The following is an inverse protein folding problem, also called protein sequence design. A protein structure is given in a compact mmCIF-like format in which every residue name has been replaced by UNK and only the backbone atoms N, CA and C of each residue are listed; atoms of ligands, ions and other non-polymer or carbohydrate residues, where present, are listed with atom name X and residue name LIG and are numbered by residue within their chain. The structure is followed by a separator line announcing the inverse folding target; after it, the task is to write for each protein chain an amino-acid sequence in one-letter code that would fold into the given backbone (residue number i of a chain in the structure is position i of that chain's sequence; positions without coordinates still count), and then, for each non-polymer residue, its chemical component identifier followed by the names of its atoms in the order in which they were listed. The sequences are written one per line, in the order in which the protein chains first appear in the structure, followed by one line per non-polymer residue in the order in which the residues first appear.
data_IF_607547337651
#
_entry.id   IF_607547337651
#
_cell.length_a   1.000
_cell.length_b   1.000
_cell.length_c   1.000
_cell.angle_alpha   90.00
_cell.angle_beta   90.00
_cell.angle_gamma   90.00
#
_symmetry.space_group_name_H-M   'P 1'
#
loop_
_entity.id
_entity.type
_entity.pdbx_description
1 polymer ?
#
# COMPACT_ATOMS: atom_id res chain seq x y z
N UNK A 1 55.57 -18.91 -53.35
CA UNK A 1 54.09 -18.83 -54.29
C UNK A 1 53.10 -18.55 -52.78
N UNK A 2 52.40 -17.12 -52.55
CA UNK A 2 51.75 -17.24 -51.98
C UNK A 2 50.44 -17.81 -51.37
N UNK A 3 49.86 -18.28 -50.53
CA UNK A 3 48.86 -18.45 -49.79
C UNK A 3 47.93 -17.99 -49.17
N UNK A 4 47.39 -16.88 -48.82
CA UNK A 4 46.84 -15.46 -47.73
C UNK A 4 46.16 -16.82 -46.80
N UNK A 5 46.67 -16.23 -45.16
CA UNK A 5 46.13 -17.03 -44.05
C UNK A 5 45.32 -15.65 -43.41
N UNK A 6 43.77 -16.05 -44.00
CA UNK A 6 42.44 -14.89 -43.58
C UNK A 6 42.49 -14.58 -42.18
N UNK A 7 43.29 -13.21 -41.97
CA UNK A 7 42.98 -12.83 -40.62
C UNK A 7 41.65 -12.82 -39.70
N UNK A 8 41.15 -13.56 -38.87
CA UNK A 8 39.79 -13.18 -38.73
C UNK A 8 39.92 -12.30 -37.42
N UNK A 9 40.12 -10.84 -37.29
CA UNK A 9 39.99 -10.68 -36.75
C UNK A 9 37.88 -10.54 -35.84
N UNK A 10 38.63 -10.91 -34.61
CA UNK A 10 37.58 -11.40 -33.33
C UNK A 10 37.47 -10.00 -33.19
N UNK A 11 35.89 -9.34 -33.55
CA UNK A 11 35.62 -8.03 -32.72
C UNK A 11 35.30 -8.59 -31.52
N UNK A 12 36.41 -8.57 -30.27
CA UNK A 12 35.39 -8.21 -29.00
C UNK A 12 34.59 -6.45 -29.37
N UNK A 13 33.07 -6.80 -29.17
CA UNK A 13 32.11 -6.31 -28.97
C UNK A 13 32.23 -6.04 -27.32
N UNK A 14 32.67 -5.38 -26.72
CA UNK A 14 32.64 -5.13 -25.34
C UNK A 14 30.95 -4.19 -24.86
N UNK A 15 30.29 -4.98 -25.03
CA UNK A 15 28.74 -4.12 -24.43
C UNK A 15 29.51 -3.36 -22.92
N UNK A 16 29.39 -2.25 -23.18
CA UNK A 16 29.61 -1.39 -21.70
C UNK A 16 28.18 -0.99 -21.86
N UNK A 17 27.06 -1.38 -21.18
CA UNK A 17 25.87 -1.21 -21.36
C UNK A 17 25.95 -0.21 -20.00
N UNK A 18 26.16 0.74 -20.26
CA UNK A 18 25.42 1.71 -19.21
C UNK A 18 23.87 1.67 -19.47
N UNK A 19 23.25 0.60 -18.40
CA UNK A 19 22.30 0.39 -17.77
C UNK A 19 21.91 1.38 -16.67
N UNK A 20 21.68 3.02 -17.46
CA UNK A 20 20.87 3.72 -16.63
C UNK A 20 19.36 3.16 -16.41
N UNK A 21 19.64 2.16 -15.45
CA UNK A 21 17.87 1.23 -15.30
C UNK A 21 16.60 2.50 -14.49
N UNK A 22 16.34 3.17 -15.73
CA UNK A 22 14.84 3.92 -15.26
C UNK A 22 14.31 2.43 -15.37
N UNK A 23 14.38 1.87 -14.32
CA UNK A 23 13.41 1.04 -13.71
C UNK A 23 11.94 1.22 -14.11
N UNK A 24 11.28 0.85 -15.17
CA UNK A 24 10.08 1.00 -14.97
C UNK A 24 9.21 0.57 -14.30
N UNK A 25 8.92 0.30 -13.35
CA UNK A 25 8.39 -0.27 -11.73
C UNK A 25 6.51 0.10 -12.30
N UNK A 26 6.32 -0.48 -13.42
CA UNK A 26 5.33 -0.97 -13.94
C UNK A 26 4.33 -2.13 -12.79
N UNK A 27 4.75 -3.12 -12.74
CA UNK A 27 4.06 -4.42 -12.50
C UNK A 27 4.95 -5.08 -11.14
N UNK A 28 5.94 -4.56 -10.93
CA UNK A 28 6.25 -5.33 -9.65
C UNK A 28 6.24 -5.24 -8.32
N UNK A 29 6.54 -6.95 -7.96
CA UNK A 29 6.12 -7.11 -6.82
C UNK A 29 7.43 -7.09 -5.82
N UNK A 30 8.79 -6.52 -6.24
CA UNK A 30 9.80 -6.61 -5.43
C UNK A 30 9.86 -5.69 -4.14
N UNK A 31 9.08 -4.74 -4.00
CA UNK A 31 9.02 -3.96 -3.32
C UNK A 31 8.71 -4.42 -2.17
N UNK A 32 7.41 -5.21 -2.51
CA UNK A 32 6.43 -5.67 -1.80
C UNK A 32 6.89 -6.79 -0.98
N UNK A 33 7.64 -7.68 -1.50
CA UNK A 33 8.41 -8.85 -0.55
C UNK A 33 9.50 -8.05 -0.21
N UNK A 34 9.73 -6.99 -0.27
CA UNK A 34 11.70 -6.60 0.18
C UNK A 34 10.40 -5.94 1.85
N UNK A 35 9.56 -5.29 1.65
CA UNK A 35 8.71 -5.13 2.92
C UNK A 35 8.40 -6.16 3.68
N UNK A 36 7.80 -7.31 3.39
CA UNK A 36 7.61 -8.29 4.45
C UNK A 36 8.95 -8.87 4.37
N UNK A 37 10.33 -8.50 4.32
CA UNK A 37 11.08 -9.16 4.65
C UNK A 37 11.57 -8.15 5.63
N UNK A 38 11.82 -7.29 5.68
CA UNK A 38 11.92 -5.81 5.89
C UNK A 38 10.93 -5.21 7.80
N UNK A 39 9.95 -6.17 7.60
CA UNK A 39 9.12 -6.43 8.59
C UNK A 39 8.79 -7.43 9.22
N UNK A 40 9.81 -8.64 9.06
CA UNK A 40 9.61 -9.90 9.58
C UNK A 40 8.99 -10.14 11.01
N UNK A 41 8.30 -10.22 11.41
CA UNK A 41 7.82 -10.82 13.54
C UNK A 41 9.03 -11.56 13.69
N UNK A 42 9.45 -12.26 13.46
CA UNK A 42 10.51 -13.11 13.52
C UNK A 42 12.23 -12.35 14.16
N UNK A 43 12.02 -11.12 13.34
CA UNK A 43 13.61 -10.39 13.45
C UNK A 43 13.69 -9.26 13.83
N UNK A 44 11.89 -8.60 14.68
CA UNK A 44 11.89 -7.48 15.04
C UNK A 44 11.15 -7.74 16.57
N UNK A 45 11.07 -7.02 17.73
CA UNK A 45 10.55 -6.73 18.44
C UNK A 45 8.68 -6.10 18.29
N UNK A 46 7.87 -7.18 17.91
CA UNK A 46 6.49 -6.89 17.64
C UNK A 46 5.74 -6.85 18.79
N UNK A 47 4.53 -6.07 18.84
CA UNK A 47 3.22 -5.92 19.37
C UNK A 47 2.77 -7.36 20.36
N UNK A 48 2.98 -7.11 21.16
CA UNK A 48 2.52 -8.20 22.35
C UNK A 48 0.81 -8.64 22.30
N UNK A 49 0.50 -10.24 21.28
CA UNK A 49 -0.55 -10.87 21.50
C UNK A 49 -1.31 -10.32 23.00
N UNK A 50 -2.59 -9.93 22.79
CA UNK A 50 -3.49 -10.05 24.47
C UNK A 50 -3.01 -8.92 24.84
N UNK A 51 -2.00 -7.93 25.21
CA UNK A 51 -1.52 -7.00 25.36
C UNK A 51 -2.51 -5.69 25.05
N UNK A 52 -2.90 -4.37 26.38
CA UNK A 52 -3.42 -3.56 26.40
C UNK A 52 -3.17 -2.84 24.85
N UNK A 53 -1.74 -2.41 24.74
CA UNK A 53 -1.39 -1.82 23.63
C UNK A 53 -1.99 -2.01 22.18
N UNK A 54 -2.22 -3.89 22.32
CA UNK A 54 -2.93 -4.23 20.85
C UNK A 54 -4.20 -3.83 20.78
N UNK A 55 -4.99 -4.30 21.92
CA UNK A 55 -6.33 -3.76 21.74
C UNK A 55 -6.66 -2.15 21.30
N UNK A 56 -5.95 -1.20 22.24
CA UNK A 56 -5.50 -0.20 21.39
C UNK A 56 -5.39 0.42 20.11
N UNK A 57 -3.99 -0.53 19.35
CA UNK A 57 -3.86 -0.20 18.21
C UNK A 57 -4.77 -0.80 17.12
N UNK A 58 -5.76 -1.88 17.41
CA UNK A 58 -6.74 -2.72 16.76
C UNK A 58 -7.88 -1.85 16.86
N UNK A 59 -8.21 -0.96 17.92
CA UNK A 59 -9.88 0.23 17.88
C UNK A 59 -8.55 0.93 17.12
N UNK A 60 -8.10 1.33 16.93
CA UNK A 60 -7.44 2.85 16.66
C UNK A 60 -7.30 2.60 15.15
N UNK A 61 -7.24 1.21 14.21
CA UNK A 61 -7.94 0.72 13.08
C UNK A 61 -8.82 1.15 12.64
N UNK A 62 -10.18 0.37 13.37
CA UNK A 62 -11.18 0.24 13.48
C UNK A 62 -11.42 1.91 13.39
N UNK A 63 -11.12 2.49 14.16
CA UNK A 63 -11.58 3.98 14.68
C UNK A 63 -11.23 4.98 13.52
N UNK A 64 -10.30 5.00 12.63
CA UNK A 64 -9.64 5.27 11.60
C UNK A 64 -10.57 5.45 10.53
N UNK A 65 -11.17 4.31 9.80
CA UNK A 65 -11.48 3.69 8.83
C UNK A 65 -12.98 3.48 9.03
N UNK A 66 -13.58 3.50 10.20
CA UNK A 66 -15.41 3.18 10.38
C UNK A 66 -15.79 4.86 10.33
N UNK A 67 -15.29 5.36 9.68
CA UNK A 67 -15.58 7.12 9.30
C UNK A 67 -14.23 7.57 8.73
N UNK A 68 -14.30 7.36 7.31
CA UNK A 68 -13.18 7.62 6.46
C UNK A 68 -13.08 9.80 6.03
N UNK A 69 -12.89 10.03 6.51
CA UNK A 69 -12.76 11.79 6.40
C UNK A 69 -11.56 12.52 6.74
N UNK A 70 -11.33 13.65 6.15
CA UNK A 70 -9.31 14.23 6.64
C UNK A 70 -9.24 14.35 7.90
N UNK A 71 -10.81 14.99 8.42
CA UNK A 71 -9.84 15.00 9.93
C UNK A 71 -10.51 14.06 10.97
N UNK A 72 -10.60 12.54 10.79
CA UNK A 72 -10.18 11.65 11.28
C UNK A 72 -8.77 11.32 10.68
N UNK A 73 -8.03 11.46 9.64
CA UNK A 73 -7.05 11.06 9.21
C UNK A 73 -5.89 11.70 9.50
N UNK A 74 -6.09 13.08 10.01
CA UNK A 74 -5.65 14.00 10.16
C UNK A 74 -5.47 13.98 11.97
N UNK A 75 -6.24 13.41 12.53
CA UNK A 75 -6.26 12.96 13.51
C UNK A 75 -5.91 11.79 14.32
N UNK A 76 -5.78 11.11 13.08
CA UNK A 76 -5.29 9.50 13.76
C UNK A 76 -3.91 8.63 12.86
N UNK A 77 -3.97 9.41 11.84
CA UNK A 77 -2.63 8.40 10.97
C UNK A 77 -1.32 8.68 11.66
N UNK A 78 -1.04 9.28 11.87
CA UNK A 78 0.22 10.06 12.70
C UNK A 78 -0.08 9.12 14.18
N UNK A 79 -0.61 8.66 14.81
CA UNK A 79 -0.66 7.87 15.84
C UNK A 79 -0.68 6.34 15.60
N UNK A 80 -1.21 6.21 14.27
CA UNK A 80 -1.69 4.64 13.70
C UNK A 80 -0.29 4.24 12.91
N UNK A 81 -0.03 4.98 12.35
CA UNK A 81 1.54 4.74 11.31
C UNK A 81 3.02 4.81 11.72
N UNK A 82 4.02 3.93 11.68
CA UNK A 82 5.20 4.06 11.77
C UNK A 82 6.15 5.19 10.75
N UNK A 83 6.96 6.08 11.34
CA UNK A 83 7.22 7.66 10.29
C UNK A 83 7.99 6.58 8.82
N UNK A 84 8.14 5.68 8.68
CA UNK A 84 8.58 4.28 7.65
C UNK A 84 7.89 3.33 7.30
N UNK A 85 6.92 3.47 7.78
CA UNK A 85 5.60 2.54 7.18
C UNK A 85 5.36 2.13 5.60
N UNK A 86 5.56 0.90 5.21
CA UNK A 86 5.07 0.38 3.96
C UNK A 86 3.46 0.61 4.18
N UNK A 87 3.19 0.82 2.71
CA UNK A 87 1.47 0.67 2.30
C UNK A 87 1.17 0.24 0.77
N UNK A 88 0.41 -0.44 0.76
CA UNK A 88 -0.19 -0.85 -0.33
C UNK A 88 -1.85 -0.84 -0.41
N UNK A 89 -2.28 -0.75 -1.68
CA UNK A 89 -3.24 -1.22 -2.04
C UNK A 89 -3.52 -1.68 -3.61
N UNK A 90 -4.84 -1.86 -4.01
CA UNK A 90 -4.96 -2.35 -5.69
C UNK A 90 -4.68 -0.60 -6.82
N UNK A 91 -4.55 0.42 -6.21
CA UNK A 91 -3.99 1.44 -7.03
C UNK A 91 -2.50 2.33 -6.77
N UNK A 92 -2.11 1.66 -5.46
CA UNK A 92 -0.62 2.08 -5.16
C UNK A 92 0.23 1.64 -4.06
N UNK A 93 1.50 2.22 -3.80
CA UNK A 93 2.24 1.47 -2.98
C UNK A 93 3.15 2.50 -2.97
N UNK A 94 3.51 3.04 -1.40
CA UNK A 94 3.67 3.98 -0.72
C UNK A 94 4.51 3.47 0.60
N UNK A 95 5.68 4.27 0.88
CA UNK A 95 6.44 4.26 1.83
C UNK A 95 6.82 5.38 2.57
N UNK A 96 6.54 5.24 4.11
CA UNK A 96 6.79 6.44 4.75
C UNK A 96 5.02 6.90 5.39
N UNK A 97 5.53 7.73 6.41
CA UNK A 97 4.15 8.37 6.85
C UNK A 97 3.54 9.48 6.50
N UNK A 98 4.17 10.79 5.95
CA UNK A 98 3.39 11.93 4.75
C UNK A 98 3.02 11.32 3.66
N UNK A 99 3.83 10.15 2.75
CA UNK A 99 2.95 9.89 1.90
C UNK A 99 1.79 9.36 2.16
N UNK A 100 1.22 8.03 3.10
CA UNK A 100 0.53 7.93 3.54
C UNK A 100 -0.76 8.40 3.70
N UNK A 101 -0.36 9.44 4.43
CA UNK A 101 -1.57 10.33 5.24
C UNK A 101 -2.14 11.10 4.12
N UNK A 102 -1.00 12.03 3.07
CA UNK A 102 -1.66 12.50 1.95
C UNK A 102 -2.33 11.46 1.24
N UNK A 103 -1.99 10.54 0.87
CA UNK A 103 -2.23 9.73 0.16
C UNK A 103 -4.02 9.66 0.48
N UNK A 104 -4.37 9.02 1.92
CA UNK A 104 -5.58 8.89 2.41
C UNK A 104 -6.18 10.22 2.41
N UNK A 105 -5.82 11.28 2.79
CA UNK A 105 -6.83 12.64 2.84
C UNK A 105 -7.10 12.77 1.04
N UNK A 106 -6.46 12.71 0.26
CA UNK A 106 -6.58 12.40 -1.66
C UNK A 106 -7.79 11.78 -1.56
N UNK A 107 -8.04 10.55 -1.31
CA UNK A 107 -9.33 9.78 -1.05
C UNK A 107 -10.21 10.46 -0.74
N UNK A 108 -10.68 11.28 0.25
CA UNK A 108 -11.69 11.83 0.77
C UNK A 108 -11.98 12.86 0.01
N UNK A 109 -11.50 13.25 -1.02
CA UNK A 109 -11.66 14.40 -1.91
C UNK A 109 -12.89 13.77 -3.29
N UNK A 110 -12.59 12.37 -3.80
CA UNK A 110 -13.75 11.58 -4.77
C UNK A 110 -14.43 11.22 -3.80
N UNK A 111 -14.08 10.71 -2.72
CA UNK A 111 -15.45 10.11 -2.08
C UNK A 111 -16.84 10.79 -1.37
N UNK A 112 -17.95 10.58 -1.36
CA UNK A 112 -18.78 11.03 -0.50
C UNK A 112 -19.19 10.47 0.83
N UNK A 113 -19.43 9.13 0.77
CA UNK A 113 -19.22 8.06 2.30
C UNK A 113 -18.38 7.64 1.59
N UNK A 114 -17.67 7.05 2.78
CA UNK A 114 -16.72 6.02 3.26
C UNK A 114 -16.99 5.38 4.80
N UNK A 115 -17.35 4.29 4.83
CA UNK A 115 -17.46 3.52 6.36
C UNK A 115 -17.06 2.11 6.36
N UNK A 116 -16.11 1.69 6.91
CA UNK A 116 -15.82 0.14 7.15
C UNK A 116 -16.35 -0.17 8.39
N UNK A 117 -16.70 -1.69 7.81
CA UNK A 117 -17.19 -2.07 8.83
C UNK A 117 -16.57 -3.28 9.19
N UNK A 118 -15.57 -3.43 10.49
CA UNK A 118 -14.75 -4.65 10.47
C UNK A 118 -15.77 -5.71 11.42
N UNK A 119 -15.59 -6.45 10.33
CA UNK A 119 -16.02 -8.09 10.93
C UNK A 119 -15.28 -8.84 11.40
N UNK A 120 -14.09 -8.73 11.28
CA UNK A 120 -13.73 -9.91 11.99
C UNK A 120 -11.73 -9.62 11.57
N UNK A 121 -10.93 -10.32 13.14
CA UNK A 121 -9.76 -9.76 13.14
C UNK A 121 -9.15 -11.37 13.19
N UNK A 122 -8.28 -11.83 12.86
CA UNK A 122 -7.36 -13.13 12.93
C UNK A 122 -5.94 -12.21 13.35
N UNK A 123 -5.56 -12.81 14.45
CA UNK A 123 -4.04 -13.07 14.49
C UNK A 123 -3.13 -14.01 14.43
N UNK A 124 -1.54 -14.02 13.84
CA UNK A 124 -1.13 -14.70 14.10
C UNK A 124 0.85 -14.86 13.58
N UNK A 125 1.46 -14.70 14.44
CA UNK A 125 2.95 -14.94 14.44
C UNK A 125 3.40 -13.27 13.96
N UNK A 126 2.46 -12.29 14.92
CA UNK A 126 2.64 -11.01 14.65
C UNK A 126 1.49 -10.18 13.19
N UNK A 127 1.03 -11.04 12.39
CA UNK A 127 0.46 -10.60 10.94
C UNK A 127 -1.16 -10.71 11.57
N UNK A 128 -1.79 -9.25 11.30
CA UNK A 128 -2.73 -9.03 11.57
C UNK A 128 -3.95 -9.22 10.36
N UNK A 129 -5.02 -9.12 10.42
CA UNK A 129 -5.66 -9.96 9.24
C UNK A 129 -7.41 -9.27 9.64
N UNK A 130 -7.48 -8.26 8.89
CA UNK A 130 -8.40 -7.49 9.43
C UNK A 130 -9.56 -7.55 7.90
N UNK A 131 -10.51 -8.17 8.16
CA UNK A 131 -11.48 -8.79 7.07
C UNK A 131 -12.91 -7.45 7.31
N UNK A 132 -12.87 -6.91 6.64
CA UNK A 132 -13.76 -5.83 6.22
C UNK A 132 -14.87 -6.03 5.22
N UNK A 133 -15.76 -5.04 5.65
CA UNK A 133 -17.25 -4.73 4.49
C UNK A 133 -16.98 -3.01 3.99
N UNK A 134 -16.79 -2.28 3.40
CA UNK A 134 -17.00 -0.87 2.92
C UNK A 134 -17.60 -0.58 2.54
N UNK A 135 -19.05 0.48 3.42
CA UNK A 135 -19.71 1.16 2.39
C UNK A 135 -19.13 2.11 1.91
N UNK A 136 -19.54 2.67 0.70
CA UNK A 136 -19.12 3.61 0.06
C UNK A 136 -19.84 4.09 -1.00
N UNK A 137 -19.69 5.30 -1.33
CA UNK A 137 -20.21 6.40 -2.46
C UNK A 137 -19.36 7.25 -3.20
N UNK A 138 -19.42 7.85 -4.26
CA UNK A 138 -18.55 8.73 -5.21
C UNK A 138 -19.78 10.34 -4.80
N UNK A 139 -18.81 11.03 -4.99
CA UNK A 139 -19.33 12.66 -4.47
C UNK A 139 -20.71 12.55 -5.70
N UNK A 140 -19.68 12.67 -7.09
CA UNK A 140 -20.61 12.97 -8.31
C UNK A 140 -21.68 11.32 -9.07
N UNK A 141 -22.19 10.67 -8.10
CA UNK A 141 -23.29 9.43 -7.76
C UNK A 141 -23.42 9.00 -5.97
N UNK A 142 -23.86 9.79 -5.66
CA UNK A 142 -24.13 9.96 -3.84
C UNK A 142 -25.04 9.13 -3.35
N UNK A 143 -25.98 8.77 -4.54
CA UNK A 143 -27.21 7.73 -4.10
C UNK A 143 -27.09 6.31 -4.80
N UNK A 144 -25.71 6.36 -5.26
CA UNK A 144 -24.91 4.61 -5.43
C UNK A 144 -24.30 4.23 -4.89
N UNK A 145 -25.40 3.61 -3.76
CA UNK A 145 -24.29 3.30 -2.37
C UNK A 145 -23.95 2.33 -2.85
N UNK A 146 -22.86 1.86 -2.01
CA UNK A 146 -21.71 0.17 -2.82
C UNK A 146 -21.28 -0.67 -1.21
N UNK A 147 -21.39 -1.41 -1.52
CA UNK A 147 -20.41 -2.07 -0.08
C UNK A 147 -19.15 -3.22 -1.26
N UNK A 148 -18.23 -3.04 -0.72
CA UNK A 148 -17.15 -3.79 -0.85
C UNK A 148 -16.00 -4.93 0.06
N UNK A 149 -16.49 -5.89 -0.28
CA UNK A 149 -15.70 -6.88 0.75
C UNK A 149 -13.88 -6.30 0.65
N UNK A 150 -13.45 -6.80 1.63
CA UNK A 150 -11.74 -6.49 1.39
C UNK A 150 -11.12 -7.27 2.66
N UNK A 151 -10.08 -7.08 2.93
CA UNK A 151 -9.01 -7.37 3.90
C UNK A 151 -8.14 -7.00 4.09
N UNK A 152 -7.48 -6.33 5.52
CA UNK A 152 -5.98 -5.66 5.31
C UNK A 152 -4.73 -6.92 6.34
N UNK A 153 -3.79 -6.64 5.54
CA UNK A 153 -2.85 -7.75 6.29
C UNK A 153 -1.64 -6.56 6.46
N UNK A 154 -1.39 -6.34 8.06
CA UNK A 154 -1.06 -5.31 8.98
C UNK A 154 -0.13 -5.86 10.12
N UNK A 155 1.03 -5.89 10.56
CA UNK A 155 1.92 -5.33 11.10
C UNK A 155 2.25 -4.27 12.09
N UNK A 156 1.90 -4.32 13.18
CA UNK A 156 2.36 -3.52 13.96
C UNK A 156 4.03 -3.89 15.27
N UNK A 157 5.08 -2.71 14.96
CA UNK A 157 5.79 -2.64 15.99
C UNK A 157 5.51 -2.50 17.70
N UNK A 158 6.62 -3.28 18.44
CA UNK A 158 6.27 -2.96 19.97
C UNK A 158 5.36 -1.83 20.58
N UNK A 159 5.63 -0.73 19.67
CA UNK A 159 4.83 0.96 20.08
C UNK A 159 2.90 0.77 19.86
N UNK A 160 2.67 -0.38 18.84
CA UNK A 160 1.70 -0.16 18.00
C UNK A 160 1.25 0.32 17.10
N UNK A 161 2.46 0.64 16.14
CA UNK A 161 2.30 1.68 14.95
C UNK A 161 2.58 0.34 14.11
N UNK A 162 1.98 0.46 12.72
CA UNK A 162 1.79 -0.18 11.48
C UNK A 162 2.79 0.36 10.74
N UNK A 163 3.75 -0.73 10.57
CA UNK A 163 4.98 -0.81 10.25
C UNK A 163 4.93 -1.32 8.52
N UNK A 164 3.47 -2.39 8.54
CA UNK A 164 3.18 -2.91 6.96
C UNK A 164 1.89 -2.85 6.39
N UNK A 165 1.32 -2.29 5.63
CA UNK A 165 -0.38 -2.71 5.53
C UNK A 165 -0.37 -2.78 4.30
N UNK A 166 -1.19 -4.02 3.72
CA UNK A 166 -1.04 -4.09 2.62
C UNK A 166 -3.14 -4.26 2.47
N UNK A 167 -3.79 -3.86 1.43
CA UNK A 167 -5.21 -4.03 1.48
C UNK A 167 -5.48 -4.99 0.21
N UNK A 168 -6.47 -5.73 0.72
CA UNK A 168 -6.90 -6.47 -0.35
C UNK A 168 -8.19 -6.72 -0.80
N UNK A 169 -8.52 -5.60 -1.87
CA UNK A 169 -9.92 -6.09 -2.38
C UNK A 169 -10.36 -5.42 -4.41
N UNK A 170 -11.24 -5.89 -4.63
CA UNK A 170 -11.51 -5.60 -6.09
C UNK A 170 -11.57 -4.51 -6.48
N UNK A 171 -10.57 -4.29 -7.31
CA UNK A 171 -10.60 -3.02 -7.31
C UNK A 171 -11.63 -2.74 -9.16
N UNK A 172 -11.73 -3.68 -9.56
CA UNK A 172 -12.56 -3.73 -10.88
C UNK A 172 -13.86 -2.75 -10.80
N UNK A 173 -14.77 -3.35 -9.18
CA UNK A 173 -15.74 -2.61 -8.82
C UNK A 173 -16.01 -0.73 -9.17
N UNK A 174 -14.24 -0.26 -8.77
CA UNK A 174 -14.21 1.06 -9.21
C UNK A 174 -13.85 1.19 -10.18
N UNK A 175 -12.90 0.24 -10.73
CA UNK A 175 -12.56 0.77 -12.19
C UNK A 175 -13.83 0.96 -12.99
N UNK A 176 -14.64 0.27 -13.14
CA UNK A 176 -16.03 0.31 -14.03
C UNK A 176 -16.75 1.39 -13.93
N UNK A 177 -16.41 2.14 -12.66
CA UNK A 177 -17.59 3.72 -12.17
C UNK A 177 -16.62 4.95 -11.91
N UNK A 178 -15.41 4.33 -12.26
CA UNK A 178 -14.23 6.07 -11.90
C UNK A 178 -13.79 5.99 -13.29
N UNK A 179 -13.81 6.22 -14.54
CA UNK A 179 -13.35 6.10 -15.72
C UNK A 179 -11.55 6.71 -15.36
N UNK A 180 -11.79 7.82 -14.59
CA UNK A 180 -10.53 8.66 -14.14
C UNK A 180 -9.22 8.39 -13.24
N UNK A 181 -9.96 7.03 -12.90
CA UNK A 181 -8.65 6.82 -11.51
C UNK A 181 -6.70 6.71 -11.83
N UNK A 182 -7.02 6.54 -12.84
CA UNK A 182 -5.75 6.63 -13.33
C UNK A 182 -4.74 8.48 -13.54
N UNK A 183 -6.07 9.25 -13.81
CA UNK A 183 -5.29 10.77 -13.65
C UNK A 183 -5.54 10.89 -12.71
N UNK A 184 -6.00 10.45 -10.92
CA UNK A 184 -5.35 10.53 -9.87
C UNK A 184 -4.89 9.83 -9.17
N UNK A 185 -3.96 9.01 -9.62
CA UNK A 185 -3.05 8.22 -9.42
C UNK A 185 -1.78 8.73 -9.42
N UNK A 186 -2.02 9.36 -11.02
CA UNK A 186 -0.78 9.82 -11.35
C UNK A 186 -0.39 10.99 -11.04
N UNK A 187 -1.21 11.83 -10.38
CA UNK A 187 -1.02 13.37 -9.72
C UNK A 187 -0.27 12.92 -8.60
N UNK A 188 -0.94 12.41 -7.17
CA UNK A 188 -0.36 11.83 -6.57
C UNK A 188 0.85 10.89 -6.82
N UNK A 189 1.72 10.42 -7.71
CA UNK A 189 2.60 10.00 -7.91
C UNK A 189 3.78 11.33 -8.46
N UNK A 190 3.54 12.02 -8.93
CA UNK A 190 3.81 13.35 -9.31
C UNK A 190 4.19 14.25 -8.47
N UNK A 191 3.69 14.54 -7.25
CA UNK A 191 3.77 15.39 -6.31
C UNK A 191 4.86 15.24 -5.30
N UNK A 192 5.66 14.81 -5.75
CA UNK A 192 6.98 14.52 -5.47
C UNK A 192 7.72 15.67 -4.67
#
# INVERSE_FOLDING_TARGET
MRKEALLVCSVLLVFYGCATGVQNKKYGMETYYQALQDTDPHKHDMIQPGSEKEREAIALFGTLYATYTEDNIRRYARDMYAQDAYYRDSFIELQGLENIEAYLIQGTHIMHEVALDLQDIAEHDGNYYFRWVTKFSLKRKKNDVMYLPGMSHVRFNKEGKIVFHQDFWDAGIIYERLPIIGFFIRRIKRGK
#
